data_IF_100356824434
#
_entry.id   IF_100356824434
#
_cell.length_a   1.000
_cell.length_b   1.000
_cell.length_c   1.000
_cell.angle_alpha   90.00
_cell.angle_beta   90.00
_cell.angle_gamma   90.00
#
_symmetry.space_group_name_H-M   'P 1'
#
loop_
_entity.id
_entity.type
_entity.pdbx_description
1 polymer ?
#
# COMPACT_ATOMS: atom_id res chain seq x y z
N UNK A 1 89.03 -47.01 -23.18
CA UNK A 1 88.63 -45.31 -23.09
C UNK A 1 87.12 -45.13 -23.24
N UNK A 2 86.63 -45.22 -22.39
CA UNK A 2 84.53 -45.58 -22.75
C UNK A 2 84.33 -43.92 -21.91
N UNK A 3 84.00 -43.45 -22.96
CA UNK A 3 83.23 -42.08 -22.24
C UNK A 3 81.69 -42.40 -22.02
N UNK A 4 80.80 -42.25 -20.80
CA UNK A 4 79.37 -42.28 -20.62
C UNK A 4 78.41 -41.50 -20.87
N UNK A 5 77.81 -41.89 -21.64
CA UNK A 5 76.16 -41.29 -22.29
C UNK A 5 74.90 -40.58 -21.01
N UNK A 6 75.34 -39.31 -20.41
CA UNK A 6 74.43 -38.73 -19.57
C UNK A 6 73.00 -38.59 -20.25
N UNK A 7 72.15 -39.60 -20.10
CA UNK A 7 70.03 -39.48 -20.31
C UNK A 7 70.07 -38.13 -19.46
N UNK A 8 69.35 -36.80 -20.43
CA UNK A 8 68.97 -35.92 -19.59
C UNK A 8 67.23 -36.19 -19.37
N UNK A 9 66.78 -37.18 -18.31
CA UNK A 9 65.41 -37.09 -17.93
C UNK A 9 64.63 -35.66 -18.34
N UNK A 10 63.59 -35.34 -19.16
CA UNK A 10 62.37 -34.30 -19.28
C UNK A 10 61.51 -34.53 -18.66
N UNK A 11 61.21 -34.29 -17.83
CA UNK A 11 59.86 -33.85 -16.84
C UNK A 11 58.86 -33.27 -17.24
N UNK A 12 58.00 -33.40 -18.03
CA UNK A 12 57.15 -32.59 -18.34
C UNK A 12 55.87 -32.52 -17.50
N UNK A 13 55.80 -31.50 -16.54
CA UNK A 13 54.30 -31.81 -15.63
C UNK A 13 53.70 -30.86 -16.27
N UNK A 14 52.88 -31.27 -16.55
CA UNK A 14 51.38 -31.15 -16.81
C UNK A 14 50.87 -30.32 -15.98
N UNK A 15 50.51 -29.36 -16.44
CA UNK A 15 49.85 -27.80 -15.37
C UNK A 15 48.28 -28.37 -16.13
N UNK A 16 47.22 -29.08 -15.08
CA UNK A 16 46.04 -29.73 -15.37
C UNK A 16 44.93 -28.23 -14.54
N UNK A 17 44.86 -27.09 -15.70
CA UNK A 17 44.05 -25.93 -15.16
C UNK A 17 42.63 -26.52 -14.87
N UNK A 18 42.58 -26.65 -13.98
CA UNK A 18 41.07 -26.62 -13.09
C UNK A 18 40.34 -25.37 -13.69
N UNK A 19 39.55 -25.55 -14.78
CA UNK A 19 38.21 -24.19 -14.93
C UNK A 19 37.52 -24.26 -13.86
N UNK A 20 37.30 -23.89 -12.89
CA UNK A 20 36.73 -23.86 -12.22
C UNK A 20 35.72 -22.97 -12.53
N UNK A 21 34.22 -23.89 -13.25
CA UNK A 21 33.25 -23.12 -13.94
C UNK A 21 32.50 -22.27 -12.94
N UNK A 22 32.37 -20.77 -13.23
CA UNK A 22 31.89 -20.07 -12.61
C UNK A 22 30.77 -19.98 -12.79
N UNK A 23 29.95 -20.18 -11.48
CA UNK A 23 28.31 -20.17 -11.76
C UNK A 23 27.55 -18.93 -12.12
N UNK A 24 26.90 -19.39 -13.09
CA UNK A 24 26.30 -17.80 -13.58
C UNK A 24 25.73 -17.00 -12.48
N UNK A 25 25.84 -15.69 -12.20
CA UNK A 25 24.82 -15.23 -10.89
C UNK A 25 23.51 -15.29 -11.23
N UNK A 26 22.46 -16.07 -10.15
CA UNK A 26 21.74 -16.02 -9.96
C UNK A 26 21.12 -14.87 -10.38
N UNK A 27 20.01 -14.52 -11.75
CA UNK A 27 19.09 -13.75 -12.13
C UNK A 27 18.50 -13.35 -10.94
N UNK A 28 19.34 -11.78 -10.32
CA UNK A 28 18.68 -11.17 -9.52
C UNK A 28 17.03 -10.82 -10.25
N UNK A 29 15.95 -11.06 -9.74
CA UNK A 29 14.91 -10.79 -9.82
C UNK A 29 14.51 -9.11 -10.55
N UNK A 30 14.36 -8.98 -12.12
CA UNK A 30 14.24 -7.84 -12.35
C UNK A 30 13.14 -7.16 -11.86
N UNK A 31 13.22 -6.26 -10.95
CA UNK A 31 12.46 -5.31 -10.40
C UNK A 31 11.66 -4.77 -11.75
N UNK A 32 10.07 -5.08 -12.06
CA UNK A 32 9.55 -4.38 -13.11
C UNK A 32 9.49 -3.09 -13.07
N UNK A 33 9.75 -2.36 -14.11
CA UNK A 33 9.57 -1.02 -14.38
C UNK A 33 7.73 -0.73 -14.10
N UNK A 34 7.29 -1.53 -13.19
CA UNK A 34 5.74 -1.18 -12.52
C UNK A 34 5.56 -1.21 -11.22
N UNK A 35 6.57 -0.47 -10.76
CA UNK A 35 6.67 -0.47 -9.00
C UNK A 35 5.66 0.76 -8.63
N UNK A 36 5.29 1.06 -9.53
CA UNK A 36 3.92 1.84 -8.78
C UNK A 36 2.54 1.22 -8.61
N UNK A 37 1.67 1.31 -8.03
CA UNK A 37 0.53 1.05 -8.08
C UNK A 37 -0.58 1.46 -9.33
N UNK A 38 -1.26 1.00 -10.28
CA UNK A 38 -1.98 1.88 -10.99
C UNK A 38 -3.39 1.67 -10.25
N UNK A 39 -3.88 3.25 -10.14
CA UNK A 39 -4.81 3.33 -9.96
C UNK A 39 -6.33 3.48 -10.57
N UNK A 40 -7.05 2.89 -11.00
CA UNK A 40 -8.01 3.46 -12.24
C UNK A 40 -9.79 4.42 -11.35
N UNK A 41 -9.89 5.00 -11.76
CA UNK A 41 -11.71 5.65 -11.13
C UNK A 41 -12.27 4.68 -11.32
N UNK A 42 -13.63 4.56 -10.56
CA UNK A 42 -14.73 3.68 -10.75
C UNK A 42 -15.62 4.30 -9.94
N UNK A 43 -17.02 3.60 -10.43
CA UNK A 43 -18.19 3.88 -9.72
C UNK A 43 -18.05 3.53 -8.38
N UNK A 44 -18.84 4.82 -7.52
CA UNK A 44 -19.19 4.76 -5.67
C UNK A 44 -20.49 3.71 -6.16
N UNK A 45 -20.37 3.00 -5.12
CA UNK A 45 -21.36 1.85 -5.08
C UNK A 45 -22.63 2.03 -4.17
N UNK A 46 -22.08 2.85 -3.33
CA UNK A 46 -22.94 3.28 -1.79
C UNK A 46 -24.05 4.20 -2.31
N UNK A 47 -25.12 3.87 -1.58
CA UNK A 47 -26.20 4.73 -1.49
C UNK A 47 -25.46 5.71 -1.03
N UNK A 48 -26.16 7.10 -1.36
CA UNK A 48 -26.16 8.89 -1.37
C UNK A 48 -27.03 8.71 0.02
N UNK A 49 -26.02 9.59 0.88
CA UNK A 49 -26.48 10.01 2.27
C UNK A 49 -26.14 11.65 2.44
N UNK A 50 -25.84 12.24 3.35
CA UNK A 50 -25.86 13.33 4.21
C UNK A 50 -24.62 13.84 3.68
N UNK A 51 -23.87 13.25 3.29
CA UNK A 51 -22.35 13.63 2.80
C UNK A 51 -21.96 13.50 1.78
N UNK A 52 -23.32 12.91 1.11
CA UNK A 52 -23.52 13.05 -0.87
C UNK A 52 -22.72 12.08 -1.27
N UNK A 53 -22.25 11.77 -2.55
CA UNK A 53 -21.24 10.66 -3.57
C UNK A 53 -19.83 10.81 -3.05
N UNK A 54 -19.16 10.08 -2.80
CA UNK A 54 -17.55 10.19 -2.90
C UNK A 54 -16.86 9.55 -4.21
N UNK A 55 -15.93 9.60 -4.42
CA UNK A 55 -14.76 8.96 -5.57
C UNK A 55 -14.59 7.41 -5.31
N UNK A 56 -14.56 6.58 -6.54
CA UNK A 56 -14.17 5.51 -6.06
C UNK A 56 -13.33 4.97 -7.15
N UNK A 57 -11.93 4.30 -6.54
CA UNK A 57 -10.74 3.87 -7.31
C UNK A 57 -10.54 2.83 -6.87
N UNK A 58 -9.68 1.90 -8.33
CA UNK A 58 -9.72 0.85 -8.38
C UNK A 58 -8.47 0.32 -8.72
N UNK A 59 -7.31 -0.41 -7.68
CA UNK A 59 -5.46 -1.01 -8.03
C UNK A 59 -5.93 -2.45 -8.31
N UNK A 60 -6.09 -3.39 -9.78
CA UNK A 60 -6.00 -4.28 -9.97
C UNK A 60 -5.03 -5.37 -9.58
N UNK A 61 -5.63 -6.55 -9.23
CA UNK A 61 -4.04 -7.64 -8.44
C UNK A 61 -2.85 -7.61 -9.52
N UNK A 62 -2.65 -7.33 -10.45
CA UNK A 62 -1.69 -6.92 -11.38
C UNK A 62 -0.61 -6.17 -11.47
N UNK A 63 -1.44 -5.10 -10.61
CA UNK A 63 -0.51 -3.83 -10.39
C UNK A 63 -0.14 -3.55 -8.53
N UNK A 64 -1.80 -4.17 -7.74
CA UNK A 64 -1.48 -3.99 -6.10
C UNK A 64 -1.10 -5.51 -6.37
N UNK A 65 -1.39 -6.13 -6.54
CA UNK A 65 -0.86 -7.62 -5.93
C UNK A 65 -2.16 -8.36 -5.42
N UNK A 66 -2.84 -7.48 -5.48
CA UNK A 66 -4.22 -7.87 -4.86
C UNK A 66 -5.02 -6.92 -5.34
N UNK A 67 -6.29 -7.36 -5.54
CA UNK A 67 -7.53 -6.82 -6.27
C UNK A 67 -7.67 -5.67 -4.60
N UNK A 68 -7.96 -4.48 -4.76
CA UNK A 68 -7.90 -2.99 -4.12
C UNK A 68 -8.76 -2.34 -4.41
N UNK A 69 -10.29 -2.01 -3.73
CA UNK A 69 -11.31 -0.70 -3.95
C UNK A 69 -10.70 0.61 -2.59
N UNK A 70 -10.69 1.68 -3.26
CA UNK A 70 -10.62 2.79 -2.46
C UNK A 70 -11.98 3.51 -2.53
N UNK A 71 -12.28 4.04 -1.43
CA UNK A 71 -13.64 4.71 -1.46
C UNK A 71 -12.93 6.72 -0.85
N UNK A 72 -13.30 7.52 -1.36
CA UNK A 72 -12.68 8.66 -0.63
C UNK A 72 -14.30 9.79 -0.65
N UNK A 73 -14.61 9.94 0.59
CA UNK A 73 -14.84 11.27 0.68
C UNK A 73 -15.18 12.05 1.53
N UNK A 74 -15.69 13.44 1.39
CA UNK A 74 -15.09 14.37 2.37
C UNK A 74 -16.33 14.53 3.31
N UNK A 75 -16.03 14.48 4.66
CA UNK A 75 -17.06 15.39 5.56
C UNK A 75 -17.12 16.73 6.23
N UNK A 76 -17.80 17.54 5.47
CA UNK A 76 -17.03 18.84 5.88
C UNK A 76 -18.05 19.29 7.56
N UNK A 77 -16.87 19.81 8.39
CA UNK A 77 -17.56 20.09 9.68
C UNK A 77 -18.11 18.97 10.16
N UNK A 78 -16.90 17.56 10.49
CA UNK A 78 -17.64 16.47 10.94
C UNK A 78 -16.67 15.95 11.71
N UNK A 79 -15.17 16.35 11.75
CA UNK A 79 -14.19 16.18 12.98
C UNK A 79 -14.12 17.66 13.78
N UNK A 80 -13.85 16.83 14.86
CA UNK A 80 -13.04 17.60 15.97
C UNK A 80 -12.33 18.92 15.67
N UNK A 81 -12.42 20.19 15.55
CA UNK A 81 -12.30 20.91 15.24
C UNK A 81 -10.70 21.67 15.71
N UNK A 82 -10.60 20.97 16.94
CA UNK A 82 -9.11 21.33 17.81
C UNK A 82 -8.46 20.41 17.78
N UNK A 83 -8.83 18.86 17.78
CA UNK A 83 -7.68 17.97 17.67
C UNK A 83 -7.38 17.39 15.99
N UNK A 84 -8.50 17.23 15.46
CA UNK A 84 -8.84 16.62 14.49
C UNK A 84 -9.35 15.07 14.70
N UNK A 85 -8.76 13.98 13.50
CA UNK A 85 -8.90 12.82 13.48
C UNK A 85 -7.06 12.26 14.76
N UNK A 86 -7.29 12.47 16.19
CA UNK A 86 -6.27 12.40 16.92
C UNK A 86 -6.41 11.44 17.04
N UNK A 87 -6.86 10.45 17.65
CA UNK A 87 -7.02 9.55 18.57
C UNK A 87 -8.25 8.00 17.92
N UNK A 88 -8.11 6.91 17.77
CA UNK A 88 -9.21 5.46 17.34
C UNK A 88 -10.48 6.01 17.88
N UNK A 89 -11.52 6.86 18.86
CA UNK A 89 -12.02 7.28 18.66
C UNK A 89 -12.92 8.19 17.66
N UNK A 90 -12.18 9.43 17.19
CA UNK A 90 -12.63 9.94 16.88
C UNK A 90 -12.42 9.53 15.39
N UNK A 91 -11.50 8.42 15.32
CA UNK A 91 -11.26 7.70 13.46
C UNK A 91 -12.91 6.76 13.54
N UNK A 92 -12.85 5.85 14.43
CA UNK A 92 -14.22 5.25 14.42
C UNK A 92 -15.26 6.32 14.57
N UNK A 93 -15.40 7.54 15.00
CA UNK A 93 -16.57 8.27 14.62
C UNK A 93 -17.17 8.15 13.55
N UNK A 94 -15.65 9.70 12.42
CA UNK A 94 -15.94 9.69 10.81
C UNK A 94 -16.36 8.49 10.17
N UNK A 95 -15.60 7.58 9.91
CA UNK A 95 -15.08 6.63 9.11
C UNK A 95 -16.58 5.72 8.45
N UNK A 96 -16.17 5.44 7.71
CA UNK A 96 -17.10 5.20 6.27
C UNK A 96 -17.31 3.27 6.77
N UNK A 97 -16.73 2.64 7.42
CA UNK A 97 -16.83 1.56 7.52
C UNK A 97 -18.19 0.87 7.48
N UNK A 98 -18.95 1.18 8.10
CA UNK A 98 -20.56 1.02 8.21
C UNK A 98 -21.13 0.92 6.86
N UNK A 99 -20.39 1.37 5.59
CA UNK A 99 -21.05 1.13 4.39
C UNK A 99 -20.59 0.23 3.86
N UNK A 100 -19.46 -0.50 4.10
CA UNK A 100 -18.58 -2.02 3.89
C UNK A 100 -19.67 -2.88 4.25
N UNK A 101 -20.37 -2.86 5.77
CA UNK A 101 -21.10 -3.36 6.08
C UNK A 101 -21.59 -3.11 8.07
N UNK A 102 -22.38 -3.73 8.44
CA UNK A 102 -22.71 -2.96 10.05
C UNK A 102 -21.82 -4.01 10.84
N UNK A 103 -21.44 -5.46 11.21
CA UNK A 103 -20.70 -5.80 11.83
C UNK A 103 -19.30 -5.56 11.71
N UNK A 104 -18.83 -4.98 12.15
CA UNK A 104 -17.42 -4.41 12.60
C UNK A 104 -16.64 -4.88 14.01
N UNK A 105 -15.18 -5.34 13.38
CA UNK A 105 -14.50 -4.91 14.73
C UNK A 105 -12.95 -4.96 14.38
N UNK A 106 -12.47 -4.13 14.94
CA UNK A 106 -11.31 -3.42 14.85
C UNK A 106 -9.89 -4.47 14.80
N UNK A 107 -9.12 -4.34 14.54
CA UNK A 107 -8.13 -5.41 13.98
C UNK A 107 -6.67 -4.27 14.70
N UNK A 108 -6.90 -4.25 16.07
CA UNK A 108 -5.58 -3.64 17.03
C UNK A 108 -5.59 -2.25 16.71
N UNK A 109 -4.94 -1.43 17.55
CA UNK A 109 -4.87 -0.06 17.78
C UNK A 109 -4.39 0.97 16.36
N UNK A 110 -5.16 1.93 15.92
CA UNK A 110 -4.41 2.73 15.00
C UNK A 110 -3.32 3.38 15.04
N UNK A 111 -2.78 3.73 13.64
CA UNK A 111 -1.27 4.52 13.61
C UNK A 111 -1.85 6.08 12.58
N UNK A 112 -0.99 7.14 13.48
CA UNK A 112 -0.94 8.34 13.39
C UNK A 112 -0.47 8.20 11.55
N UNK A 113 -0.90 8.76 10.50
CA UNK A 113 -0.45 9.06 9.35
C UNK A 113 -0.64 10.64 8.76
N UNK A 114 0.20 11.01 7.73
CA UNK A 114 0.00 12.37 7.42
C UNK A 114 -0.23 12.06 5.70
N UNK A 115 -1.07 13.16 5.54
CA UNK A 115 -1.36 13.17 3.79
C UNK A 115 -1.41 15.18 3.39
N UNK A 116 -0.62 14.94 2.47
CA UNK A 116 -0.36 16.40 2.17
C UNK A 116 -0.16 17.40 3.43
N UNK A 117 0.57 17.09 4.17
CA UNK A 117 1.19 17.82 5.42
C UNK A 117 -0.17 18.09 6.58
N UNK A 118 -1.32 17.37 5.79
CA UNK A 118 -2.55 17.10 6.36
C UNK A 118 -2.28 15.66 7.92
N UNK A 119 -2.64 15.72 9.17
CA UNK A 119 -2.63 15.11 10.01
C UNK A 119 -3.75 13.86 10.16
N UNK A 120 -4.10 12.81 10.32
CA UNK A 120 -4.74 12.18 10.36
C UNK A 120 -4.51 10.39 11.33
N UNK A 121 -5.48 9.34 11.00
CA UNK A 121 -4.60 8.45 11.76
C UNK A 121 -5.81 7.41 10.72
N UNK A 122 -4.77 6.02 11.02
CA UNK A 122 -5.47 4.86 9.88
C UNK A 122 -5.90 3.54 10.80
N UNK A 123 -6.71 2.83 10.50
CA UNK A 123 -7.18 2.08 11.46
C UNK A 123 -7.77 0.74 10.63
N UNK A 124 -7.28 -0.83 11.03
CA UNK A 124 -7.67 -1.80 10.49
C UNK A 124 -9.19 -2.30 11.02
N UNK A 125 -10.24 -3.16 10.15
CA UNK A 125 -11.49 -3.26 10.56
C UNK A 125 -11.25 -5.14 9.89
N UNK A 126 -12.24 -5.99 10.70
CA UNK A 126 -12.57 -6.99 9.97
C UNK A 126 -14.58 -6.58 9.79
N UNK A 127 -15.04 -6.55 9.09
CA UNK A 127 -16.26 -6.17 8.82
C UNK A 127 -16.98 -7.74 7.88
N UNK A 128 -18.35 -7.82 8.81
CA UNK A 128 -19.07 -8.97 8.42
C UNK A 128 -18.85 -10.70 8.86
N UNK A 129 -20.22 -11.03 9.37
CA UNK A 129 -19.97 -11.86 10.03
C UNK A 129 -19.68 -13.32 9.33
N UNK A 130 -20.08 -13.68 8.12
CA UNK A 130 -20.09 -14.57 7.21
C UNK A 130 -19.16 -14.79 6.38
N UNK A 131 -18.75 -13.39 5.72
CA UNK A 131 -17.88 -13.61 4.73
C UNK A 131 -17.38 -12.14 4.81
N UNK A 132 -16.48 -12.42 6.15
CA UNK A 132 -15.67 -11.43 6.66
C UNK A 132 -14.50 -10.59 5.43
N UNK A 133 -14.73 -9.41 5.50
CA UNK A 133 -14.00 -8.59 4.61
C UNK A 133 -12.61 -7.77 5.52
N UNK A 134 -11.96 -7.92 4.76
CA UNK A 134 -10.80 -6.80 5.49
C UNK A 134 -10.96 -5.20 5.05
N UNK A 135 -11.00 -4.36 6.38
CA UNK A 135 -11.33 -3.11 5.41
C UNK A 135 -9.81 -1.90 6.59
N UNK A 136 -9.34 -1.40 5.68
CA UNK A 136 -8.80 -0.12 6.40
C UNK A 136 -9.02 0.95 6.04
N UNK A 137 -9.61 1.71 7.59
CA UNK A 137 -10.02 3.09 7.18
C UNK A 137 -8.71 3.85 7.77
N UNK A 138 -8.76 5.13 6.76
CA UNK A 138 -7.93 6.16 6.64
C UNK A 138 -8.71 7.47 7.03
N UNK A 139 -8.58 8.43 8.24
CA UNK A 139 -8.79 9.75 8.10
C UNK A 139 -8.06 10.84 8.21
N UNK A 140 -8.10 12.14 7.32
CA UNK A 140 -7.13 12.77 7.45
C UNK A 140 -8.20 14.68 7.38
N UNK A 141 -7.75 15.50 8.18
CA UNK A 141 -8.77 16.40 8.07
C UNK A 141 -7.68 18.06 8.30
N UNK A 142 -8.46 18.83 7.75
CA UNK A 142 -7.54 20.54 7.84
C UNK A 142 -8.84 21.14 8.46
N UNK A 143 -8.64 21.15 9.84
CA UNK A 143 -9.38 22.00 11.08
C UNK A 143 -10.92 21.20 11.02
N UNK A 144 -11.88 21.68 10.94
CA UNK A 144 -12.96 20.78 11.44
C UNK A 144 -13.55 19.58 10.13
N UNK A 145 -12.83 20.15 8.64
CA UNK A 145 -13.65 19.29 7.37
C UNK A 145 -12.10 18.09 7.43
N UNK A 146 -12.74 16.70 7.51
CA UNK A 146 -12.20 15.68 7.04
C UNK A 146 -12.42 15.14 5.97
N UNK A 147 -11.61 14.05 5.70
CA UNK A 147 -11.41 12.78 4.19
C UNK A 147 -11.44 11.72 4.69
N UNK A 148 -12.51 10.64 4.05
CA UNK A 148 -12.48 9.79 4.82
C UNK A 148 -12.01 8.61 3.48
N UNK A 149 -10.89 8.16 3.43
CA UNK A 149 -10.48 6.76 2.88
C UNK A 149 -10.57 5.80 3.48
N UNK A 150 -11.92 4.68 2.44
CA UNK A 150 -11.82 3.35 3.31
C UNK A 150 -11.31 2.54 1.89
N UNK A 151 -10.97 1.78 2.77
CA UNK A 151 -9.87 0.51 1.68
C UNK A 151 -10.61 -0.52 2.06
N UNK A 152 -11.12 -1.56 0.66
CA UNK A 152 -11.38 -2.63 1.14
C UNK A 152 -10.75 -3.79 0.26
N UNK A 153 -10.33 -4.35 0.57
CA UNK A 153 -9.43 -5.79 -0.02
C UNK A 153 -9.69 -7.17 0.38
N UNK A 154 -9.74 -8.29 -0.54
CA UNK A 154 -9.54 -9.74 -0.07
C UNK A 154 -9.19 -10.46 0.71
N UNK A 155 -7.95 -9.92 1.10
CA UNK A 155 -7.43 -10.49 2.27
C UNK A 155 -6.57 -9.57 2.89
N UNK A 156 -5.61 -9.27 3.09
CA UNK A 156 -5.05 -8.11 4.09
C UNK A 156 -5.31 -7.04 4.06
N UNK A 157 -5.95 -5.88 4.16
CA UNK A 157 -5.69 -4.66 3.71
C UNK A 157 -4.39 -3.97 4.09
N UNK A 158 -4.16 -4.04 5.65
CA UNK A 158 -2.85 -3.76 5.68
C UNK A 158 -1.69 -3.67 5.30
N UNK A 159 -1.22 -4.54 4.96
CA UNK A 159 -0.17 -4.70 3.63
C UNK A 159 -0.02 -3.51 2.75
N UNK A 160 -1.05 -2.96 1.88
CA UNK A 160 -1.62 -2.20 1.14
C UNK A 160 -1.68 -0.66 1.48
N UNK A 161 -1.61 -0.46 3.04
CA UNK A 161 -1.83 1.07 3.26
C UNK A 161 -0.73 1.80 2.72
N UNK A 162 0.62 1.51 2.67
CA UNK A 162 1.44 1.96 1.58
C UNK A 162 1.54 2.22 0.67
N UNK A 163 0.82 1.86 -0.71
CA UNK A 163 0.09 2.05 -1.83
C UNK A 163 -0.64 2.90 -1.71
N UNK A 164 -1.61 2.56 -0.68
CA UNK A 164 -3.18 3.61 -0.23
C UNK A 164 -2.42 5.50 0.32
N UNK A 165 -1.67 5.23 1.21
CA UNK A 165 -0.90 6.45 1.53
C UNK A 165 -0.33 7.12 -0.03
N UNK A 166 0.64 6.33 -0.65
CA UNK A 166 1.20 6.86 -1.63
C UNK A 166 0.13 7.58 -2.86
N UNK A 167 -0.76 7.27 -3.41
CA UNK A 167 -2.11 7.48 -4.20
C UNK A 167 -2.57 8.66 -3.29
N UNK A 168 -2.78 8.35 -2.03
CA UNK A 168 -3.14 9.93 -1.25
C UNK A 168 -2.60 10.80 -1.24
N UNK A 169 -1.56 10.29 -1.28
CA UNK A 169 -0.88 11.97 -1.85
C UNK A 169 0.00 12.35 -2.74
N UNK A 170 -0.83 11.77 -4.20
CA UNK A 170 -0.71 12.32 -5.28
C UNK A 170 -1.25 13.35 -5.53
N UNK A 171 -0.82 14.05 -6.68
CA UNK A 171 -1.91 15.45 -7.37
C UNK A 171 -3.04 15.24 -7.58
N UNK A 172 -3.54 13.95 -8.24
CA UNK A 172 -5.17 13.93 -8.28
C UNK A 172 -6.18 13.98 -6.66
N UNK A 173 -5.30 13.08 -5.74
CA UNK A 173 -6.23 13.32 -4.68
C UNK A 173 -5.34 14.90 -3.74
N UNK A 174 -4.60 15.31 -3.92
CA UNK A 174 -4.28 16.69 -3.43
C UNK A 174 -5.38 17.84 -3.83
N UNK A 175 -5.45 17.75 -5.49
CA UNK A 175 -6.70 19.11 -6.34
C UNK A 175 -8.07 18.78 -5.62
N UNK A 176 -8.20 17.26 -5.97
CA UNK A 176 -9.86 17.05 -5.25
C UNK A 176 -9.91 17.84 -3.93
N UNK A 177 -8.82 16.97 -3.17
CA UNK A 177 -8.96 17.40 -1.87
C UNK A 177 -8.86 18.93 -1.44
N UNK A 178 -8.26 19.99 -2.04
CA UNK A 178 -8.16 21.23 -2.36
C UNK A 178 -9.55 22.05 -2.54
N UNK A 179 -10.23 21.13 -3.12
CA UNK A 179 -11.59 21.58 -3.66
C UNK A 179 -12.75 21.71 -3.02
N UNK A 180 -12.62 20.41 -2.51
CA UNK A 180 -13.82 20.09 -1.53
C UNK A 180 -13.41 20.41 0.27
N UNK A 181 -12.21 20.46 0.98
CA UNK A 181 -12.02 21.15 2.38
C UNK A 181 -11.68 22.58 1.62
N UNK A 182 -11.54 23.64 0.72
CA UNK A 182 -11.73 24.89 0.79
C UNK A 182 -10.01 25.29 0.83
N UNK A 183 -9.28 24.40 0.28
CA UNK A 183 -7.88 25.12 0.98
C UNK A 183 -6.76 25.38 0.02
#
# INVERSE_FOLDING_TARGET
>A
MSKPIVAVAVLVAGIGGYFLAAKPPADTPRVSSHDRPVWTEGTWPFPIDQWGQGRAYQCKAADCGIDVNLYLRPKIGFCNCQTGVADDEELDRVSDVDLVGSERSTRGPGRPITVHGMKGRSRGYTVGARSAKSVLSLAFNNRCDVVVATVVAGDEPVGQEQAVLEFLNGDLVLHWAEAVLGL
#
